data_IF_370737141003
#
_entry.id   IF_370737141003
#
_cell.length_a   1.000
_cell.length_b   1.000
_cell.length_c   1.000
_cell.angle_alpha   90.00
_cell.angle_beta   90.00
_cell.angle_gamma   90.00
#
_symmetry.space_group_name_H-M   'P 1'
#
loop_
_entity.id
_entity.type
_entity.pdbx_description
1 polymer ?
#
# COMPACT_ATOMS: atom_id res chain seq x y z
N UNK A 1 -9.91 19.94 5.56
CA UNK A 1 -8.77 20.37 3.88
C UNK A 1 -7.50 20.49 4.52
N UNK A 2 -6.42 19.81 4.68
CA UNK A 2 -5.07 19.51 5.33
C UNK A 2 -4.27 19.92 4.07
N UNK A 3 -3.80 20.89 3.63
CA UNK A 3 -2.76 20.83 2.25
C UNK A 3 -1.60 20.02 2.42
N UNK A 4 -1.63 19.06 1.56
CA UNK A 4 -0.09 18.39 1.51
C UNK A 4 0.80 19.48 0.43
N UNK A 5 1.78 20.13 1.38
CA UNK A 5 2.78 21.03 0.77
C UNK A 5 3.36 19.94 0.49
N UNK A 6 4.53 19.85 -0.28
CA UNK A 6 5.64 19.15 -0.61
C UNK A 6 6.88 20.11 -0.80
N UNK A 7 7.29 20.34 -0.27
CA UNK A 7 8.79 21.53 -0.49
C UNK A 7 9.89 20.71 -0.57
N UNK A 8 10.07 20.59 -2.29
CA UNK A 8 11.45 20.08 -2.78
C UNK A 8 11.95 21.54 -3.02
N UNK A 9 13.12 21.45 -2.76
CA UNK A 9 14.50 21.85 -2.79
C UNK A 9 15.06 21.62 -3.84
N UNK A 10 14.93 22.52 -4.78
CA UNK A 10 15.64 22.77 -6.57
C UNK A 10 16.62 23.13 -6.53
N UNK A 11 17.94 22.92 -6.88
CA UNK A 11 19.11 23.81 -6.97
C UNK A 11 19.08 24.15 -8.47
N UNK A 12 19.10 25.37 -8.82
CA UNK A 12 19.33 25.91 -9.73
C UNK A 12 20.72 27.41 -10.54
N UNK A 13 21.65 26.81 -10.18
CA UNK A 13 22.93 27.59 -10.38
C UNK A 13 23.34 27.53 -8.34
N UNK A 14 23.62 28.73 -8.10
CA UNK A 14 23.84 28.98 -6.42
C UNK A 14 22.68 29.76 -5.89
N UNK A 15 21.54 29.81 -6.58
CA UNK A 15 20.41 30.40 -5.64
C UNK A 15 19.48 29.32 -5.53
N UNK A 16 18.81 29.16 -4.10
CA UNK A 16 17.92 28.04 -3.53
C UNK A 16 16.66 28.78 -3.89
N UNK A 17 15.95 28.37 -4.30
CA UNK A 17 14.57 28.87 -4.41
C UNK A 17 13.48 27.72 -3.77
N UNK A 18 12.79 28.62 -3.23
CA UNK A 18 11.36 27.81 -2.60
C UNK A 18 10.56 27.62 -3.42
N UNK A 19 9.97 26.43 -4.40
CA UNK A 19 8.93 26.28 -5.06
C UNK A 19 7.94 25.60 -4.08
N UNK A 20 6.63 26.31 -3.56
CA UNK A 20 5.75 25.56 -2.96
C UNK A 20 4.46 24.98 -4.04
N UNK A 21 4.73 24.32 -4.31
CA UNK A 21 3.43 23.42 -5.20
C UNK A 21 2.64 23.37 -4.44
N UNK A 22 1.18 24.18 -5.08
CA UNK A 22 0.20 23.22 -4.32
C UNK A 22 -1.04 22.34 -5.20
N UNK A 23 -0.80 21.07 -4.86
CA UNK A 23 -1.62 20.06 -6.03
C UNK A 23 -2.69 20.29 -6.32
N UNK A 24 -3.16 20.01 -7.60
CA UNK A 24 -4.39 20.36 -8.56
C UNK A 24 -5.43 19.54 -8.06
N UNK A 25 -7.02 20.23 -8.28
CA UNK A 25 -7.93 18.89 -7.28
C UNK A 25 -8.18 17.86 -7.80
N UNK A 26 -7.12 16.87 -8.46
CA UNK A 26 -7.64 15.64 -8.63
C UNK A 26 -6.12 14.48 -8.00
N UNK A 27 -5.10 15.32 -6.70
CA UNK A 27 -4.21 14.80 -6.31
C UNK A 27 -5.16 14.39 -5.50
N UNK A 28 -5.85 12.98 -5.01
CA UNK A 28 -5.85 12.54 -3.61
C UNK A 28 -4.71 12.12 -3.28
N UNK A 29 -4.30 12.74 -2.13
CA UNK A 29 -3.12 12.41 -0.93
C UNK A 29 -3.98 11.42 -0.91
N UNK A 30 -3.40 9.77 -1.20
CA UNK A 30 -3.16 8.58 -0.44
C UNK A 30 -2.94 8.65 0.51
N UNK A 31 -3.41 8.76 2.08
CA UNK A 31 -2.96 8.70 3.27
C UNK A 31 -2.24 7.12 3.05
N UNK A 32 -1.34 6.90 3.42
CA UNK A 32 -1.01 5.37 3.77
C UNK A 32 -1.32 5.07 4.86
N UNK A 33 -1.68 3.85 5.03
CA UNK A 33 -2.08 2.95 6.35
C UNK A 33 -0.55 2.80 7.25
N UNK A 34 -1.09 2.67 7.96
CA UNK A 34 -0.01 2.35 9.12
C UNK A 34 -0.46 1.23 10.37
N UNK A 35 0.95 0.47 10.44
CA UNK A 35 0.62 -0.64 11.53
C UNK A 35 1.69 -0.30 12.66
N UNK A 36 0.74 -0.29 13.50
CA UNK A 36 1.30 0.04 15.15
C UNK A 36 1.08 -0.95 15.95
N UNK A 37 2.29 -1.53 16.66
CA UNK A 37 2.60 -2.38 17.69
C UNK A 37 2.40 -2.00 19.40
N UNK A 38 1.63 -2.16 20.13
CA UNK A 38 1.20 -2.30 21.70
C UNK A 38 2.44 -2.44 22.12
N UNK A 39 3.62 -2.32 22.65
CA UNK A 39 4.44 -2.77 23.66
C UNK A 39 4.76 -2.20 25.10
N UNK A 40 3.98 -1.21 25.57
CA UNK A 40 3.80 -0.77 27.04
C UNK A 40 3.72 -1.16 27.99
N UNK A 41 4.35 -1.29 29.33
CA UNK A 41 4.08 -2.12 30.35
C UNK A 41 2.80 -3.13 30.65
N UNK A 42 2.02 -2.79 30.41
CA UNK A 42 0.41 -3.31 30.23
C UNK A 42 0.80 -5.25 29.75
N UNK A 43 1.66 -4.85 28.68
CA UNK A 43 2.04 -6.45 27.49
C UNK A 43 3.34 -7.31 28.44
N UNK A 44 3.86 -7.06 29.53
CA UNK A 44 4.55 -7.38 30.47
C UNK A 44 5.67 -6.69 30.42
N UNK A 45 6.74 -8.22 31.02
CA UNK A 45 8.42 -7.35 31.00
C UNK A 45 8.85 -7.31 30.13
N UNK A 46 9.76 -6.45 29.82
CA UNK A 46 10.88 -6.01 29.00
C UNK A 46 11.59 -7.03 28.56
N UNK A 47 12.17 -7.96 28.61
CA UNK A 47 12.41 -9.23 27.90
C UNK A 47 11.01 -9.77 26.57
N UNK A 48 10.18 -9.44 26.94
CA UNK A 48 8.68 -10.18 26.43
C UNK A 48 8.42 -8.68 25.32
N UNK A 49 8.57 -7.74 25.45
CA UNK A 49 8.26 -6.71 24.86
C UNK A 49 9.60 -5.88 24.06
N UNK A 50 10.63 -6.27 24.32
CA UNK A 50 12.04 -6.39 23.38
C UNK A 50 12.35 -7.76 22.56
N UNK A 51 11.48 -8.61 22.60
CA UNK A 51 11.44 -9.55 21.56
C UNK A 51 10.16 -9.12 20.33
N UNK A 52 9.11 -8.63 21.36
CA UNK A 52 8.05 -8.25 20.24
C UNK A 52 8.22 -6.94 19.24
N UNK A 53 9.37 -6.09 19.88
CA UNK A 53 9.42 -5.04 19.16
C UNK A 53 10.61 -5.03 18.11
N UNK A 54 11.33 -6.42 18.39
CA UNK A 54 12.75 -6.51 17.52
C UNK A 54 11.53 -7.35 16.37
N UNK A 55 10.78 -8.40 16.45
CA UNK A 55 9.95 -9.00 15.65
C UNK A 55 9.08 -7.78 14.64
N UNK A 56 8.60 -6.55 15.21
CA UNK A 56 8.27 -5.65 14.73
C UNK A 56 8.91 -4.62 13.34
N UNK A 57 10.11 -4.37 14.46
CA UNK A 57 11.11 -3.74 13.32
C UNK A 57 11.91 -5.08 12.32
N UNK A 58 11.80 -6.30 12.36
CA UNK A 58 12.03 -7.40 11.40
C UNK A 58 10.53 -7.44 10.48
N UNK A 59 9.65 -7.28 10.85
CA UNK A 59 8.63 -7.46 9.79
C UNK A 59 8.14 -6.07 8.82
N UNK A 60 8.91 -5.10 9.46
CA UNK A 60 8.38 -3.62 8.26
C UNK A 60 7.26 -3.14 9.49
N UNK A 61 6.89 -3.24 10.89
CA UNK A 61 5.91 -2.76 11.30
C UNK A 61 6.55 -1.01 11.30
N UNK A 62 5.37 0.04 10.99
CA UNK A 62 5.57 1.56 10.76
C UNK A 62 5.95 2.23 12.39
N UNK A 63 5.43 1.57 13.48
CA UNK A 63 5.22 2.12 14.99
C UNK A 63 5.11 1.53 15.83
N UNK A 64 6.33 1.24 17.12
CA UNK A 64 5.91 0.51 18.23
C UNK A 64 5.04 1.91 19.27
N UNK A 65 3.94 1.49 20.11
CA UNK A 65 3.99 2.38 21.93
C UNK A 65 4.19 2.17 22.64
N UNK A 66 4.84 2.52 23.83
CA UNK A 66 5.39 2.04 24.31
C UNK A 66 5.52 3.22 25.49
N UNK A 67 6.00 2.81 26.91
CA UNK A 67 5.71 4.22 27.97
C UNK A 67 7.03 5.12 27.67
N UNK A 68 7.19 6.29 28.00
CA UNK A 68 7.97 7.34 27.87
C UNK A 68 9.48 6.91 28.12
N UNK A 69 9.48 5.97 29.67
CA UNK A 69 10.71 5.71 30.25
C UNK A 69 11.93 4.46 29.51
N UNK A 70 11.26 3.77 28.25
CA UNK A 70 11.74 2.92 27.50
C UNK A 70 11.68 3.57 26.36
N UNK A 71 11.69 4.54 25.67
CA UNK A 71 11.68 5.34 24.57
C UNK A 71 13.55 5.13 24.13
N UNK A 72 14.27 5.58 24.99
CA UNK A 72 15.40 5.22 24.88
C UNK A 72 16.02 3.62 24.41
N UNK A 73 15.70 2.74 25.20
CA UNK A 73 15.86 1.21 25.21
C UNK A 73 15.43 0.94 23.68
N UNK A 74 14.71 1.36 22.70
CA UNK A 74 13.64 1.28 22.19
C UNK A 74 14.65 1.60 20.51
N UNK A 75 14.80 2.58 20.81
CA UNK A 75 15.85 3.42 20.03
C UNK A 75 17.43 2.46 19.74
N UNK A 76 18.24 1.93 20.75
CA UNK A 76 19.03 0.92 20.86
C UNK A 76 18.28 -0.59 20.00
N UNK A 77 17.55 -0.77 19.50
CA UNK A 77 16.80 -2.10 18.78
C UNK A 77 16.66 -1.88 17.42
N UNK A 78 16.67 -0.62 17.06
CA UNK A 78 17.06 -0.51 15.56
C UNK A 78 16.15 1.01 15.31
N UNK A 79 16.24 1.25 13.89
CA UNK A 79 14.84 2.36 13.10
C UNK A 79 13.53 2.15 13.22
N UNK A 80 13.01 2.44 13.93
CA UNK A 80 11.45 2.20 14.43
C UNK A 80 10.65 3.75 14.40
N UNK A 81 9.39 4.15 14.23
CA UNK A 81 8.85 5.52 14.78
C UNK A 81 8.51 4.86 16.39
N UNK A 82 8.66 5.82 17.32
CA UNK A 82 8.13 5.41 18.66
C UNK A 82 7.33 6.46 18.93
N UNK A 83 5.89 5.99 19.38
CA UNK A 83 4.83 6.40 20.27
C UNK A 83 4.79 6.46 21.44
N UNK A 84 5.13 6.95 22.08
CA UNK A 84 4.94 6.65 24.18
C UNK A 84 3.70 7.51 24.95
N UNK A 85 3.27 6.62 25.49
CA UNK A 85 2.17 7.33 26.77
C UNK A 85 3.42 8.15 27.42
N UNK A 86 2.51 9.36 27.84
CA UNK A 86 3.19 10.84 28.41
C UNK A 86 2.92 10.32 30.28
N UNK A 87 3.92 10.48 30.98
CA UNK A 87 4.12 9.78 31.78
C UNK A 87 3.50 11.80 32.80
N UNK A 88 2.78 11.41 33.72
CA UNK A 88 2.24 12.58 34.56
C UNK A 88 3.15 13.19 35.69
N UNK A 89 4.53 12.48 35.56
CA UNK A 89 5.44 13.57 36.21
C UNK A 89 6.06 14.09 35.60
N UNK A 90 6.19 14.59 34.58
CA UNK A 90 7.15 15.49 33.67
C UNK A 90 6.55 16.40 33.61
N UNK A 91 5.50 17.61 34.02
CA UNK A 91 4.81 18.66 33.39
C UNK A 91 5.52 19.70 34.38
N UNK A 92 7.13 19.50 34.67
CA UNK A 92 7.92 20.69 35.19
C UNK A 92 9.01 20.57 34.13
N UNK A 93 9.10 21.53 33.86
CA UNK A 93 10.22 22.48 32.93
C UNK A 93 11.40 21.51 33.27
N UNK A 94 12.33 20.33 32.87
CA UNK A 94 13.54 20.54 33.16
C UNK A 94 14.14 19.49 32.07
N UNK A 95 14.09 20.15 30.87
CA UNK A 95 14.86 19.74 29.77
C UNK A 95 16.35 19.42 29.90
N UNK A 96 16.52 18.54 30.95
CA UNK A 96 17.83 18.07 30.84
C UNK A 96 18.52 17.42 29.62
N UNK A 97 19.06 17.87 28.91
CA UNK A 97 19.24 17.46 27.48
C UNK A 97 20.05 16.19 27.41
N UNK A 98 19.85 15.27 26.69
CA UNK A 98 20.26 13.92 26.08
C UNK A 98 18.98 12.84 26.33
N UNK A 99 18.15 12.78 26.29
CA UNK A 99 16.91 11.94 26.64
C UNK A 99 16.28 11.80 25.19
N UNK A 100 16.14 10.31 25.25
CA UNK A 100 15.60 10.20 23.36
C UNK A 100 14.20 9.73 23.97
N UNK A 101 14.04 11.35 22.63
CA UNK A 101 12.52 11.71 22.51
C UNK A 101 11.64 10.60 21.70
N UNK A 102 10.33 10.20 21.69
CA UNK A 102 9.40 9.89 21.06
C UNK A 102 9.05 10.62 19.76
N UNK A 103 8.79 10.38 18.77
CA UNK A 103 8.04 10.89 18.00
C UNK A 103 6.57 11.00 17.92
N UNK A 104 6.06 10.72 18.83
CA UNK A 104 4.72 11.01 19.29
C UNK A 104 4.24 10.66 20.44
N UNK A 105 3.54 11.71 21.18
CA UNK A 105 3.06 11.34 22.60
C UNK A 105 1.59 10.84 22.59
N UNK A 106 1.16 9.61 23.76
CA UNK A 106 -0.03 9.69 24.02
C UNK A 106 -0.86 9.80 25.47
N UNK A 107 -1.85 10.60 25.14
CA UNK A 107 -2.41 10.67 26.69
C UNK A 107 -3.70 9.60 26.74
N UNK A 108 -4.08 9.16 27.77
CA UNK A 108 -5.44 8.44 28.15
C UNK A 108 -4.67 7.06 28.29
N UNK A 109 -3.65 6.58 28.71
CA UNK A 109 -3.35 5.81 29.57
C UNK A 109 -3.26 6.01 31.44
N UNK A 110 -3.81 5.30 32.05
CA UNK A 110 -4.31 5.27 33.72
C UNK A 110 -5.17 6.60 33.56
N UNK A 111 -6.01 6.95 32.82
CA UNK A 111 -6.62 8.36 32.95
C UNK A 111 -8.16 7.76 32.54
N UNK A 112 -8.90 9.20 31.71
CA UNK A 112 -10.26 9.02 31.50
C UNK A 112 -9.95 8.16 30.08
N UNK A 113 -9.47 8.27 29.02
CA UNK A 113 -9.37 7.24 27.98
C UNK A 113 -9.16 5.83 28.48
N UNK A 114 -8.43 5.61 28.92
CA UNK A 114 -8.84 3.73 29.61
C UNK A 114 -10.07 3.21 30.98
N UNK A 115 -10.65 4.66 30.67
CA UNK A 115 -11.43 4.14 32.03
C UNK A 115 -11.27 3.75 33.49
N UNK A 116 -9.67 4.14 33.25
CA UNK A 116 -9.10 4.76 35.22
C UNK A 116 -9.62 5.26 35.88
N UNK A 117 -9.92 6.49 35.10
CA UNK A 117 -10.45 7.36 35.89
C UNK A 117 -12.01 7.58 35.04
N UNK A 118 -12.75 7.85 35.69
CA UNK A 118 -14.16 7.98 35.22
C UNK A 118 -14.48 9.43 34.17
N UNK A 119 -15.03 9.46 33.30
CA UNK A 119 -15.65 10.71 32.30
C UNK A 119 -16.10 11.86 32.95
N UNK A 120 -15.98 12.91 32.97
CA UNK A 120 -16.93 14.12 33.35
C UNK A 120 -18.17 14.02 32.86
N UNK A 121 -18.97 14.52 33.06
CA UNK A 121 -20.30 14.62 32.91
C UNK A 121 -20.85 15.95 31.20
N UNK A 122 -19.35 16.91 31.49
CA UNK A 122 -18.98 17.90 30.77
C UNK A 122 -17.32 17.72 30.32
N UNK A 123 -17.20 17.12 28.99
CA UNK A 123 -15.74 16.72 28.67
C UNK A 123 -14.88 17.82 28.96
N UNK A 124 -15.55 19.45 28.93
CA UNK A 124 -14.49 20.53 28.83
C UNK A 124 -13.75 20.52 30.12
N UNK A 125 -13.96 19.36 31.28
CA UNK A 125 -13.26 18.99 32.67
C UNK A 125 -12.24 18.29 32.48
N UNK A 126 -12.11 17.47 31.23
CA UNK A 126 -11.21 16.55 31.40
C UNK A 126 -9.75 16.84 31.48
N UNK A 127 -9.09 16.05 31.87
CA UNK A 127 -7.57 16.22 31.85
C UNK A 127 -7.12 15.72 31.26
N UNK A 128 -7.51 14.41 30.48
CA UNK A 128 -6.74 13.97 29.24
C UNK A 128 -7.04 15.21 27.56
N UNK A 129 -8.24 15.73 27.83
CA UNK A 129 -8.16 16.42 26.60
C UNK A 129 -7.63 17.68 27.06
N UNK A 130 -7.24 18.23 28.31
CA UNK A 130 -7.06 19.70 28.62
C UNK A 130 -5.87 19.35 28.03
N UNK A 131 -4.54 18.22 28.59
CA UNK A 131 -3.26 18.06 27.64
C UNK A 131 -3.12 18.00 26.72
N UNK A 132 -4.28 17.19 25.54
CA UNK A 132 -4.07 17.20 24.60
C UNK A 132 -3.66 18.84 23.49
N UNK A 133 -5.01 19.48 24.36
CA UNK A 133 -5.25 21.05 23.84
C UNK A 133 -3.33 21.79 24.13
N UNK A 134 -3.03 21.28 25.49
CA UNK A 134 -1.29 22.18 25.47
C UNK A 134 -0.74 21.95 24.36
N UNK A 135 -0.52 22.93 23.66
CA UNK A 135 0.57 23.29 22.33
C UNK A 135 2.08 23.06 22.36
N UNK A 136 2.47 21.53 22.09
CA UNK A 136 3.83 21.38 22.32
C UNK A 136 3.73 21.10 20.83
N UNK A 137 5.01 21.56 19.85
CA UNK A 137 5.77 21.13 18.57
C UNK A 137 5.89 19.79 18.10
N UNK A 138 4.78 18.70 19.48
CA UNK A 138 5.38 17.23 19.15
C UNK A 138 4.01 16.75 18.53
N UNK A 139 3.90 15.89 17.93
CA UNK A 139 2.86 14.96 17.45
C UNK A 139 1.89 14.64 18.65
N UNK A 140 1.05 14.56 18.92
CA UNK A 140 -0.14 14.40 19.99
C UNK A 140 -1.05 13.86 19.80
N UNK A 141 -1.08 12.20 20.46
CA UNK A 141 -2.30 11.42 19.74
C UNK A 141 -3.46 11.26 21.46
N UNK A 142 -4.54 10.70 21.43
CA UNK A 142 -5.50 9.67 22.20
C UNK A 142 -5.32 8.75 21.93
N UNK A 143 -5.33 7.75 23.49
CA UNK A 143 -5.37 6.56 23.27
C UNK A 143 -6.78 6.40 24.47
N UNK A 144 -7.98 5.73 23.56
CA UNK A 144 -9.19 5.61 23.85
C UNK A 144 -9.67 4.13 24.26
N UNK A 145 -9.87 3.42 25.60
CA UNK A 145 -10.99 2.21 25.23
C UNK A 145 -12.95 2.49 25.12
N UNK A 146 -13.11 1.65 24.46
CA UNK A 146 -14.06 1.76 24.39
C UNK A 146 -15.25 0.91 24.68
N UNK A 147 -15.62 1.75 25.97
CA UNK A 147 -16.91 0.33 26.75
C UNK A 147 -18.38 0.78 26.29
N UNK A 148 -18.58 2.23 25.82
CA UNK A 148 -20.02 2.80 25.67
C UNK A 148 -20.17 3.48 24.49
N UNK A 149 -20.96 4.23 24.51
CA UNK A 149 -21.67 5.43 23.26
C UNK A 149 -20.80 6.51 24.53
N UNK A 150 -20.79 6.83 25.67
CA UNK A 150 -20.03 8.06 26.02
C UNK A 150 -18.87 8.68 25.78
N UNK A 151 -17.94 6.99 25.46
CA UNK A 151 -16.64 6.71 25.09
C UNK A 151 -16.72 7.16 23.65
N UNK A 152 -17.11 6.41 22.70
CA UNK A 152 -17.27 6.90 21.74
C UNK A 152 -17.60 8.78 21.34
N UNK A 153 -18.53 9.35 22.35
CA UNK A 153 -18.56 10.65 22.07
C UNK A 153 -16.96 11.62 22.53
N UNK A 154 -16.74 10.62 23.74
CA UNK A 154 -15.19 11.43 24.28
C UNK A 154 -14.09 10.93 22.99
N UNK A 155 -13.92 10.24 22.34
CA UNK A 155 -13.31 9.58 21.09
C UNK A 155 -13.33 10.87 19.91
N UNK A 156 -14.56 11.02 19.95
CA UNK A 156 -14.83 12.33 18.63
C UNK A 156 -14.42 13.44 19.09
N UNK A 157 -14.78 13.59 20.80
CA UNK A 157 -14.05 15.44 20.80
C UNK A 157 -12.71 15.36 20.92
N UNK A 158 -12.08 14.03 21.14
CA UNK A 158 -10.12 13.95 21.35
C UNK A 158 -9.94 13.73 20.14
N UNK A 159 -10.28 13.56 19.17
CA UNK A 159 -10.00 13.41 17.32
C UNK A 159 -9.93 15.21 17.24
N UNK A 160 -10.60 16.21 17.47
CA UNK A 160 -10.35 17.33 17.19
C UNK A 160 -9.53 17.96 17.69
N UNK A 161 -8.52 17.69 18.62
CA UNK A 161 -7.39 18.28 19.35
C UNK A 161 -5.88 17.33 19.05
N UNK A 162 -6.50 15.80 18.29
CA UNK A 162 -5.30 15.07 18.69
C UNK A 162 -4.76 14.68 16.98
N UNK A 163 -3.55 14.69 17.06
CA UNK A 163 -3.12 14.53 15.32
C UNK A 163 -3.48 12.72 15.02
N UNK A 164 -3.18 11.57 16.40
CA UNK A 164 -3.73 10.68 16.01
C UNK A 164 -4.91 10.07 17.13
N UNK A 165 -6.03 9.31 17.06
CA UNK A 165 -6.67 8.60 17.72
C UNK A 165 -6.90 7.72 17.99
N UNK A 166 -6.15 6.49 18.66
CA UNK A 166 -6.61 5.53 19.02
C UNK A 166 -7.60 4.74 19.80
N UNK A 167 -8.26 4.41 19.26
CA UNK A 167 -9.63 3.43 19.82
C UNK A 167 -9.59 1.56 19.91
N UNK A 168 -9.79 1.36 21.04
CA UNK A 168 -9.68 -0.06 21.58
C UNK A 168 -10.96 -0.71 21.91
N UNK A 169 -11.57 -1.63 21.04
CA UNK A 169 -12.55 -1.88 21.47
C UNK A 169 -12.47 -3.15 21.75
N UNK A 170 -13.26 -3.82 23.10
CA UNK A 170 -13.08 -5.22 23.66
C UNK A 170 -13.68 -6.28 22.76
N UNK A 171 -15.15 -5.64 21.79
CA UNK A 171 -15.69 -6.79 20.86
C UNK A 171 -16.56 -5.19 19.91
N UNK A 172 -15.66 -5.10 18.83
CA UNK A 172 -16.56 -4.56 17.25
C UNK A 172 -17.55 -4.87 17.13
N UNK A 173 -18.12 -6.18 16.92
CA UNK A 173 -19.07 -6.42 16.73
C UNK A 173 -20.45 -5.51 17.55
N UNK A 174 -20.16 -5.86 18.89
CA UNK A 174 -20.94 -4.61 19.77
C UNK A 174 -21.09 -2.98 19.50
N UNK A 175 -19.56 -2.95 19.11
CA UNK A 175 -19.39 -1.28 18.90
C UNK A 175 -18.69 -1.23 17.58
N UNK A 176 -20.00 -1.31 16.82
CA UNK A 176 -19.12 -0.82 14.93
C UNK A 176 -18.25 0.28 14.50
N UNK A 177 -16.89 -0.13 14.57
CA UNK A 177 -16.12 0.79 14.04
C UNK A 177 -16.22 1.72 13.04
N UNK A 178 -17.48 1.60 12.12
CA UNK A 178 -18.39 1.86 11.29
C UNK A 178 -18.98 3.80 11.93
N UNK A 179 -19.37 3.28 13.09
CA UNK A 179 -19.62 4.65 13.89
C UNK A 179 -18.24 5.59 13.99
N UNK A 180 -17.42 5.19 14.30
CA UNK A 180 -16.41 6.21 15.01
C UNK A 180 -15.77 6.49 13.21
N UNK A 181 -15.65 5.74 12.80
CA UNK A 181 -14.31 5.94 10.86
C UNK A 181 -16.26 7.07 10.75
N UNK A 182 -17.33 7.47 10.61
CA UNK A 182 -18.36 7.93 10.28
C UNK A 182 -18.45 9.64 11.17
N UNK A 183 -17.93 9.31 12.11
CA UNK A 183 -18.24 10.75 12.81
C UNK A 183 -16.80 11.54 12.93
N UNK A 184 -15.92 10.52 13.12
CA UNK A 184 -14.22 11.47 13.14
C UNK A 184 -13.82 11.67 11.97
N UNK A 185 -14.42 11.28 10.74
CA UNK A 185 -13.86 11.57 9.20
C UNK A 185 -12.56 12.12 9.41
N UNK A 186 -11.95 12.82 8.38
CA UNK A 186 -10.40 13.28 8.64
C UNK A 186 -9.78 14.05 9.18
N UNK A 187 -10.62 14.39 10.89
CA UNK A 187 -9.72 15.13 11.88
C UNK A 187 -8.65 15.31 12.13
N UNK A 188 -8.55 13.30 12.27
CA UNK A 188 -7.41 13.21 12.98
C UNK A 188 -6.75 11.30 12.26
N UNK A 189 -5.36 11.03 12.66
CA UNK A 189 -5.69 10.01 12.29
C UNK A 189 -5.69 8.78 13.25
N UNK A 190 -7.62 8.61 12.46
CA UNK A 190 -7.67 6.32 13.31
C UNK A 190 -6.73 5.40 13.35
N UNK A 191 -6.73 5.41 14.18
CA UNK A 191 -5.84 4.10 14.68
C UNK A 191 -7.18 2.80 15.33
N UNK A 192 -7.33 2.17 15.19
CA UNK A 192 -7.97 0.85 15.43
C UNK A 192 -7.12 -0.08 16.54
N UNK A 193 -7.63 -0.29 17.18
CA UNK A 193 -7.20 -1.27 18.15
C UNK A 193 -7.68 -3.26 17.58
N UNK A 194 -6.60 -3.82 17.27
CA UNK A 194 -6.71 -5.13 17.05
C UNK A 194 -5.70 -6.29 17.66
N UNK A 195 -5.94 -7.70 17.44
CA UNK A 195 -5.46 -8.53 17.93
C UNK A 195 -5.20 -9.48 17.00
N UNK A 196 -5.54 -9.21 15.90
CA UNK A 196 -5.12 -10.60 15.08
C UNK A 196 -5.44 -9.87 13.53
N UNK A 197 -4.32 -10.36 12.43
CA UNK A 197 -4.40 -10.14 11.20
C UNK A 197 -5.89 -10.05 10.26
N UNK A 198 -6.45 -10.55 10.88
CA UNK A 198 -8.17 -10.35 10.26
C UNK A 198 -9.02 -9.63 10.75
N UNK A 199 -8.38 -9.00 12.16
CA UNK A 199 -9.32 -8.02 12.30
C UNK A 199 -8.36 -6.51 11.90
N UNK A 200 -7.57 -6.58 12.01
CA UNK A 200 -6.57 -5.67 11.38
C UNK A 200 -7.16 -5.47 9.57
N UNK A 201 -7.55 -6.48 8.58
CA UNK A 201 -8.47 -6.50 7.73
C UNK A 201 -9.36 -5.65 7.44
N UNK A 202 -10.20 -6.19 8.65
CA UNK A 202 -11.63 -5.87 8.86
C UNK A 202 -11.58 -4.35 8.63
N UNK A 203 -10.92 -3.74 9.57
CA UNK A 203 -10.75 -2.25 10.38
C UNK A 203 -10.34 -1.91 9.16
N UNK A 204 -9.09 -1.92 7.85
CA UNK A 204 -8.81 -1.77 6.82
C UNK A 204 -10.03 -1.38 5.78
N UNK A 205 -11.11 -2.48 5.68
CA UNK A 205 -11.82 -2.88 4.59
C UNK A 205 -13.16 -2.06 5.10
N UNK A 206 -13.56 -1.67 6.03
CA UNK A 206 -14.79 -0.87 6.87
C UNK A 206 -14.75 0.24 6.58
N UNK A 207 -16.05 0.26 5.53
CA UNK A 207 -16.30 1.70 4.96
C UNK A 207 -15.72 1.75 3.71
N UNK A 208 -16.27 2.47 2.62
CA UNK A 208 -14.52 3.29 1.55
C UNK A 208 -13.44 3.52 2.64
N UNK A 209 -13.56 4.59 3.65
CA UNK A 209 -12.38 4.81 3.86
C UNK A 209 -11.49 4.01 4.67
N UNK A 210 -11.97 2.98 5.59
CA UNK A 210 -11.33 2.35 6.53
C UNK A 210 -10.68 2.99 7.74
N UNK A 211 -9.62 2.28 8.63
CA UNK A 211 -8.99 2.87 9.48
C UNK A 211 -7.76 3.17 8.69
N UNK A 212 -7.02 4.61 9.28
CA UNK A 212 -5.64 4.92 8.77
C UNK A 212 -4.81 3.97 9.36
N UNK A 213 -4.81 3.40 10.68
CA UNK A 213 -3.77 2.54 11.24
C UNK A 213 -4.70 1.90 11.51
N UNK A 214 -4.03 0.41 12.34
CA UNK A 214 -3.80 -0.66 13.02
C UNK A 214 -2.97 -0.93 14.47
N UNK A 215 -3.87 -0.62 15.68
CA UNK A 215 -2.50 -0.66 16.94
C UNK A 215 -2.60 -2.19 16.80
N UNK A 216 -1.74 -3.36 16.56
CA UNK A 216 -1.82 -4.76 16.95
C UNK A 216 -1.56 -5.17 18.08
N UNK A 217 -2.23 -5.70 18.88
CA UNK A 217 -1.60 -6.09 20.35
C UNK A 217 -1.71 -7.61 20.30
N UNK A 218 -0.39 -8.19 20.31
CA UNK A 218 -0.28 -9.12 19.90
C UNK A 218 1.04 -9.90 20.09
N UNK A 219 1.63 -11.02 20.87
CA UNK A 219 2.80 -11.86 21.06
C UNK A 219 3.42 -13.09 19.72
N UNK A 220 2.50 -12.90 19.01
CA UNK A 220 2.67 -14.10 18.02
C UNK A 220 3.54 -13.29 16.48
N UNK A 221 4.70 -13.99 16.42
CA UNK A 221 5.32 -13.07 15.04
C UNK A 221 5.01 -13.83 13.88
N UNK A 222 4.23 -14.52 13.70
CA UNK A 222 3.26 -14.42 12.45
C UNK A 222 2.01 -13.73 12.37
N UNK A 223 1.15 -13.45 13.41
CA UNK A 223 0.31 -12.25 12.99
C UNK A 223 1.19 -10.93 13.04
N UNK A 224 1.83 -10.69 13.63
CA UNK A 224 2.67 -9.26 13.70
C UNK A 224 3.11 -9.37 11.47
N UNK A 225 3.56 -10.03 11.10
CA UNK A 225 4.02 -10.61 9.76
C UNK A 225 2.69 -10.46 8.88
N UNK A 226 1.32 -10.80 9.30
CA UNK A 226 0.31 -11.38 8.60
C UNK A 226 -0.29 -9.82 8.39
N UNK A 227 -0.39 -8.68 9.84
CA UNK A 227 -0.79 -7.70 9.80
C UNK A 227 0.02 -6.79 8.64
N UNK A 228 1.24 -6.49 8.88
CA UNK A 228 1.76 -5.94 7.92
C UNK A 228 1.58 -6.31 6.34
N UNK A 229 1.58 -7.35 5.92
CA UNK A 229 1.16 -8.12 4.43
C UNK A 229 -0.33 -7.46 4.16
N UNK A 230 -1.35 -7.59 5.45
CA UNK A 230 -2.76 -6.84 5.05
C UNK A 230 -2.82 -5.31 4.80
N UNK A 231 -1.75 -4.63 5.66
CA UNK A 231 -1.67 -3.38 5.01
C UNK A 231 -1.23 -3.01 4.06
N UNK A 232 -0.21 -3.75 3.63
CA UNK A 232 0.59 -3.53 2.19
C UNK A 232 -0.92 -4.05 1.13
N UNK A 233 -1.22 -4.95 1.26
CA UNK A 233 -2.26 -5.35 0.60
C UNK A 233 -3.54 -4.33 0.29
N UNK A 234 -3.62 -3.88 1.53
CA UNK A 234 -5.07 -2.66 1.67
C UNK A 234 -4.32 -1.50 0.84
N UNK A 235 -3.55 -0.88 0.84
CA UNK A 235 -2.56 0.08 -0.03
C UNK A 235 -2.45 -0.65 -1.55
N UNK A 236 -2.91 -1.17 -2.20
CA UNK A 236 -2.67 -2.02 -3.29
C UNK A 236 -3.76 -1.17 -4.50
N UNK A 237 -3.04 -0.70 -5.46
CA UNK A 237 -3.87 -0.38 -6.31
C UNK A 237 -4.53 -1.46 -7.27
N UNK A 238 -6.52 -1.56 -7.27
CA UNK A 238 -7.17 -2.40 -8.29
C UNK A 238 -7.41 -1.47 -9.59
N UNK A 239 -6.43 -2.02 -10.40
CA UNK A 239 -6.60 -1.86 -11.58
C UNK A 239 -7.88 -2.52 -12.76
N UNK A 240 -8.97 -1.24 -13.35
CA UNK A 240 -9.93 -1.83 -13.89
C UNK A 240 -9.76 -2.24 -14.97
N UNK A 241 -9.52 -3.55 -15.13
CA UNK A 241 -9.43 -4.49 -15.96
C UNK A 241 -10.45 -4.79 -17.37
N UNK A 242 -10.52 -4.44 -18.43
CA UNK A 242 -11.38 -4.90 -19.50
C UNK A 242 -11.16 -6.07 -20.79
N UNK A 243 -12.00 -6.26 -21.66
CA UNK A 243 -11.89 -7.10 -22.69
C UNK A 243 -11.56 -6.20 -23.65
N UNK A 244 -10.19 -7.24 -25.05
CA UNK A 244 -9.80 -6.70 -26.13
C UNK A 244 -10.34 -7.83 -27.14
N UNK A 245 -11.26 -7.46 -28.30
CA UNK A 245 -11.49 -8.23 -29.01
C UNK A 245 -10.01 -8.50 -30.07
N UNK A 246 -9.53 -9.77 -30.17
CA UNK A 246 -8.48 -10.08 -31.27
C UNK A 246 -9.00 -9.79 -32.63
N UNK A 247 -8.14 -8.86 -33.48
CA UNK A 247 -8.68 -8.64 -35.07
C UNK A 247 -7.57 -9.48 -35.58
N UNK A 248 -6.57 -9.62 -35.03
CA UNK A 248 -5.29 -10.20 -35.93
C UNK A 248 -4.41 -11.24 -34.84
N UNK A 249 -4.44 -12.22 -35.14
CA UNK A 249 -2.94 -13.06 -34.66
C UNK A 249 -2.16 -13.42 -36.13
N UNK A 250 -0.61 -12.69 -36.01
CA UNK A 250 0.07 -13.02 -37.10
C UNK A 250 1.66 -13.64 -36.64
N UNK A 251 2.00 -14.46 -37.50
CA UNK A 251 3.42 -14.16 -37.20
C UNK A 251 4.52 -13.75 -37.54
N UNK A 252 5.21 -13.18 -36.64
CA UNK A 252 6.38 -12.27 -37.11
C UNK A 252 8.14 -13.33 -37.03
N UNK A 253 8.84 -12.83 -37.95
CA UNK A 253 10.17 -13.56 -38.36
C UNK A 253 10.35 -13.49 -36.49
N UNK A 254 11.97 -13.33 -36.42
CA UNK A 254 12.52 -13.60 -35.32
C UNK A 254 12.72 -12.11 -34.61
N UNK A 255 12.05 -11.88 -33.51
CA UNK A 255 12.90 -10.92 -32.65
C UNK A 255 13.64 -11.32 -30.95
N UNK A 256 14.08 -9.72 -30.64
CA UNK A 256 14.69 -10.38 -29.02
C UNK A 256 13.33 -10.45 -28.50
N UNK A 257 13.17 -10.95 -27.51
CA UNK A 257 12.26 -11.73 -26.38
C UNK A 257 12.71 -11.25 -24.89
N UNK A 258 11.89 -11.04 -23.98
CA UNK A 258 12.09 -10.44 -22.98
C UNK A 258 11.30 -11.64 -21.56
N UNK A 259 12.31 -12.18 -21.35
CA UNK A 259 11.89 -12.80 -19.94
C UNK A 259 12.08 -12.37 -18.66
N UNK A 260 11.10 -11.88 -17.48
CA UNK A 260 11.01 -10.86 -16.66
C UNK A 260 10.92 -12.03 -15.18
N UNK A 261 11.95 -12.50 -14.81
CA UNK A 261 11.90 -13.36 -13.52
C UNK A 261 12.30 -13.04 -11.89
N UNK A 262 11.00 -12.74 -11.61
CA UNK A 262 11.12 -11.94 -10.22
C UNK A 262 11.84 -13.14 -9.12
N UNK A 263 11.79 -11.90 -7.94
CA UNK A 263 12.98 -12.62 -6.57
C UNK A 263 11.25 -12.91 -5.86
N UNK A 264 10.20 -13.39 -6.06
CA UNK A 264 9.25 -13.96 -5.64
C UNK A 264 8.60 -14.80 -6.38
N UNK A 265 7.42 -15.94 -5.96
CA UNK A 265 6.77 -16.45 -6.30
C UNK A 265 5.52 -15.66 -6.99
N UNK A 266 5.24 -16.12 -7.99
CA UNK A 266 4.08 -15.61 -8.61
C UNK A 266 2.55 -16.83 -8.32
N UNK A 267 1.39 -16.29 -7.57
CA UNK A 267 0.42 -17.27 -8.06
C UNK A 267 -0.26 -17.42 -9.17
N UNK A 268 -0.62 -18.31 -9.81
CA UNK A 268 -1.22 -18.57 -11.25
C UNK A 268 -2.38 -17.99 -11.87
N UNK A 269 -2.71 -17.11 -10.59
CA UNK A 269 -3.89 -15.87 -11.04
C UNK A 269 -3.00 -14.94 -11.47
N UNK A 270 -1.96 -14.83 -11.24
CA UNK A 270 -1.25 -13.27 -11.14
C UNK A 270 -0.17 -13.89 -13.16
N UNK A 271 0.27 -11.92 -12.80
CA UNK A 271 1.29 -11.78 -14.43
C UNK A 271 1.58 -10.50 -14.08
N UNK A 272 2.07 -10.40 -15.68
CA UNK A 272 2.17 -8.48 -16.06
C UNK A 272 1.42 -8.20 -16.69
N UNK A 273 1.40 -6.81 -16.64
CA UNK A 273 0.56 -5.97 -17.78
C UNK A 273 1.85 -5.61 -18.83
N UNK A 274 1.83 -5.71 -20.23
CA UNK A 274 2.65 -5.50 -21.14
C UNK A 274 2.29 -5.43 -22.83
N UNK A 275 2.60 -4.15 -23.16
CA UNK A 275 1.81 -3.96 -24.43
C UNK A 275 3.32 -3.53 -25.28
N UNK A 276 2.80 -3.40 -26.86
CA UNK A 276 3.38 -1.99 -27.63
C UNK A 276 3.24 -0.82 -28.06
N UNK A 277 2.05 -0.75 -27.22
CA UNK A 277 1.82 0.81 -26.95
C UNK A 277 1.55 1.12 -25.10
N UNK A 278 1.87 2.52 -24.81
CA UNK A 278 1.81 2.56 -23.23
C UNK A 278 0.25 2.75 -22.66
N UNK A 279 -0.54 3.17 -23.58
CA UNK A 279 -1.97 3.48 -23.37
C UNK A 279 -2.69 2.24 -23.12
N UNK A 280 -2.19 0.47 -23.60
CA UNK A 280 -3.12 -0.24 -23.78
C UNK A 280 -2.20 -1.55 -23.77
N UNK A 281 -2.28 -2.41 -22.55
CA UNK A 281 -1.34 -3.66 -22.15
C UNK A 281 -2.01 -4.57 -21.62
N UNK A 282 -1.48 -6.01 -22.64
CA UNK A 282 -2.34 -7.14 -22.65
C UNK A 282 -1.64 -8.04 -21.15
N UNK A 283 -2.57 -8.53 -20.03
CA UNK A 283 -2.28 -9.05 -19.38
C UNK A 283 -1.74 -10.61 -19.60
N UNK A 284 -0.28 -10.61 -19.69
CA UNK A 284 0.69 -12.14 -20.20
C UNK A 284 0.87 -13.15 -18.74
N UNK A 285 0.01 -13.91 -18.37
CA UNK A 285 0.50 -14.96 -16.94
C UNK A 285 1.70 -15.23 -17.03
N UNK A 286 2.64 -15.06 -15.43
CA UNK A 286 3.43 -15.93 -15.54
C UNK A 286 3.68 -17.35 -15.49
N UNK A 287 4.90 -18.20 -15.98
CA UNK A 287 4.74 -19.32 -16.59
C UNK A 287 4.35 -20.29 -15.23
N UNK A 288 3.05 -20.23 -14.59
CA UNK A 288 2.68 -21.36 -13.41
C UNK A 288 1.94 -22.42 -13.85
N UNK A 289 1.83 -22.33 -14.81
CA UNK A 289 1.18 -24.01 -15.69
C UNK A 289 1.61 -24.90 -15.74
N UNK A 290 1.41 -25.99 -15.07
CA UNK A 290 1.97 -27.32 -15.72
C UNK A 290 1.71 -27.87 -17.12
N UNK A 291 3.11 -27.68 -17.72
CA UNK A 291 3.14 -28.69 -19.10
C UNK A 291 4.14 -29.88 -19.33
N UNK A 292 3.38 -30.87 -20.06
CA UNK A 292 4.15 -32.03 -20.16
C UNK A 292 5.63 -32.03 -20.35
N UNK A 293 6.35 -30.78 -21.36
CA UNK A 293 7.56 -30.61 -21.33
C UNK A 293 8.59 -29.81 -20.88
N UNK A 294 7.44 -28.94 -20.11
CA UNK A 294 8.35 -27.88 -19.28
C UNK A 294 7.88 -27.61 -17.94
N UNK A 295 8.34 -27.90 -16.82
CA UNK A 295 8.31 -27.28 -15.73
C UNK A 295 7.76 -26.21 -15.20
N UNK A 296 6.76 -25.68 -14.81
CA UNK A 296 6.18 -24.65 -14.11
C UNK A 296 7.31 -23.77 -13.80
N UNK A 297 7.45 -22.36 -13.84
CA UNK A 297 7.59 -21.44 -13.58
C UNK A 297 7.38 -20.24 -12.90
N UNK A 298 7.29 -20.12 -11.31
CA UNK A 298 6.27 -19.50 -10.89
C UNK A 298 6.77 -17.73 -10.40
N UNK A 299 7.64 -18.02 -10.95
CA UNK A 299 8.83 -16.87 -10.69
C UNK A 299 8.97 -16.22 -12.59
N UNK A 300 8.29 -16.51 -12.96
CA UNK A 300 8.60 -16.17 -14.63
C UNK A 300 7.02 -15.97 -15.43
N UNK A 301 7.39 -14.35 -15.87
CA UNK A 301 6.51 -13.94 -17.32
C UNK A 301 7.28 -13.68 -18.28
N UNK A 302 7.20 -14.26 -19.37
CA UNK A 302 7.24 -14.23 -20.66
C UNK A 302 6.50 -13.03 -21.89
N UNK A 303 7.22 -12.19 -21.24
CA UNK A 303 6.60 -10.65 -21.50
C UNK A 303 6.54 -10.31 -22.44
N UNK A 304 7.34 -10.45 -23.66
CA UNK A 304 7.04 -9.82 -24.97
C UNK A 304 8.70 -9.63 -25.61
N UNK A 305 8.23 -8.55 -26.48
CA UNK A 305 9.42 -8.49 -27.22
C UNK A 305 10.54 -7.07 -26.63
N UNK A 306 11.46 -6.70 -26.64
CA UNK A 306 12.24 -6.01 -25.72
C UNK A 306 11.93 -4.24 -26.25
N UNK A 307 11.22 -3.98 -26.95
CA UNK A 307 10.11 -2.45 -27.32
C UNK A 307 8.95 -2.25 -26.34
N UNK A 308 8.57 -3.44 -25.86
CA UNK A 308 7.45 -3.49 -25.32
C UNK A 308 7.27 -2.70 -23.55
N UNK A 309 6.38 -1.50 -23.38
CA UNK A 309 5.89 -1.68 -22.14
C UNK A 309 5.49 -2.55 -21.06
N UNK A 310 6.21 -2.48 -19.86
CA UNK A 310 5.64 -3.04 -19.10
C UNK A 310 5.40 -1.82 -17.65
N UNK A 311 4.16 -2.26 -17.31
CA UNK A 311 3.59 -1.25 -16.27
C UNK A 311 4.80 -1.51 -14.90
N UNK A 312 5.08 -0.06 -14.15
CA UNK A 312 5.62 0.07 -13.28
C UNK A 312 4.38 0.43 -11.79
N UNK A 313 4.74 0.09 -10.81
CA UNK A 313 4.39 0.19 -9.12
C UNK A 313 3.76 1.84 -9.19
N UNK A 314 4.42 2.82 -9.48
CA UNK A 314 3.93 3.73 -9.80
C UNK A 314 3.25 4.37 -10.59
N UNK A 315 2.54 3.65 -11.70
CA UNK A 315 1.36 3.46 -12.04
C UNK A 315 2.23 4.12 -13.95
N UNK A 316 3.55 4.38 -13.73
CA UNK A 316 4.26 4.83 -15.14
C UNK A 316 4.25 2.94 -15.62
N UNK A 317 5.19 3.44 -17.19
CA UNK A 317 5.32 2.60 -17.78
C UNK A 317 7.22 2.52 -18.05
N UNK A 318 7.52 1.50 -18.29
CA UNK A 318 9.07 1.14 -18.86
C UNK A 318 9.52 0.17 -19.90
N UNK A 319 10.65 0.54 -20.80
CA UNK A 319 10.85 -0.59 -21.74
C UNK A 319 11.16 -1.63 -20.92
N UNK A 320 10.53 -3.10 -21.72
CA UNK A 320 10.82 -4.59 -21.05
C UNK A 320 12.92 -4.40 -21.65
N UNK A 321 13.34 -3.92 -22.38
CA UNK A 321 14.56 -3.68 -22.69
C UNK A 321 15.10 -2.72 -21.67
N UNK A 322 15.08 -2.12 -20.77
CA UNK A 322 15.78 -1.47 -19.74
C UNK A 322 15.43 -1.54 -18.26
N UNK A 323 14.67 -3.38 -18.28
CA UNK A 323 14.36 -3.74 -17.01
C UNK A 323 15.57 -4.58 -16.43
N UNK A 324 16.25 -4.38 -14.78
CA UNK A 324 17.10 -4.70 -14.84
C UNK A 324 17.16 -5.60 -13.47
N UNK A 325 17.78 -6.40 -12.96
CA UNK A 325 17.71 -7.01 -11.18
C UNK A 325 17.93 -5.86 -10.40
N UNK A 326 16.89 -5.89 -9.93
CA UNK A 326 17.13 -4.84 -8.60
C UNK A 326 15.77 -3.76 -9.09
N UNK A 327 15.23 -3.67 -9.94
CA UNK A 327 14.24 -2.72 -10.57
C UNK A 327 13.02 -3.53 -9.73
N UNK A 328 11.76 -2.25 -9.58
CA UNK A 328 10.12 -3.29 -9.28
C UNK A 328 9.26 -3.25 -10.21
N UNK A 329 8.72 -3.80 -10.83
CA UNK A 329 7.60 -4.30 -11.55
C UNK A 329 6.59 -4.40 -10.80
N UNK A 330 5.24 -4.08 -11.51
CA UNK A 330 3.83 -4.60 -10.70
C UNK A 330 3.54 -5.99 -11.19
N UNK A 331 3.03 -6.68 -10.52
CA UNK A 331 2.29 -7.75 -10.57
C UNK A 331 0.73 -7.60 -10.64
N UNK A 332 0.00 -8.42 -11.43
CA UNK A 332 -1.45 -8.13 -11.32
C UNK A 332 -2.23 -9.41 -11.49
N UNK A 333 -3.01 -9.71 -10.43
CA UNK A 333 -4.04 -10.89 -10.95
C UNK A 333 -5.10 -10.52 -11.67
N UNK A 334 -6.03 -11.53 -12.48
CA UNK A 334 -7.04 -11.52 -13.08
C UNK A 334 -8.08 -10.39 -12.49
N UNK A 335 -8.03 -9.77 -10.84
CA UNK A 335 -9.26 -9.58 -10.68
C UNK A 335 -8.94 -7.77 -10.57
N UNK A 336 -7.29 -7.97 -10.96
CA UNK A 336 -7.22 -6.13 -11.51
C UNK A 336 -6.39 -6.07 -9.71
N UNK A 337 -6.40 -6.79 -9.12
CA UNK A 337 -5.47 -6.42 -7.43
C UNK A 337 -3.81 -6.72 -8.38
N UNK A 338 -3.14 -5.65 -7.46
CA UNK A 338 -1.75 -5.26 -8.32
C UNK A 338 -1.01 -5.41 -6.69
N UNK A 339 0.16 -5.89 -7.12
CA UNK A 339 1.22 -6.07 -6.37
C UNK A 339 2.54 -6.10 -6.71
N UNK A 340 3.87 -4.94 -5.88
CA UNK A 340 4.92 -5.47 -6.30
C UNK A 340 5.75 -6.73 -6.29
N UNK A 341 7.03 -6.02 -7.40
CA UNK A 341 7.89 -7.52 -7.33
C UNK A 341 9.35 -6.95 -7.70
N UNK A 342 10.15 -7.18 -7.05
CA UNK A 342 11.37 -7.19 -7.76
C UNK A 342 12.28 -7.71 -8.33
N UNK A 343 12.37 -7.41 -9.45
CA UNK A 343 13.32 -8.32 -10.98
C UNK A 343 14.67 -9.34 -9.97
N UNK A 344 14.81 -10.48 -10.18
CA UNK A 344 15.67 -11.29 -9.92
C UNK A 344 17.01 -11.22 -11.14
N UNK A 345 15.97 -11.06 -12.45
CA UNK A 345 16.73 -11.44 -13.73
C UNK A 345 15.84 -11.44 -14.94
N UNK A 346 16.51 -10.60 -16.16
CA UNK A 346 16.17 -10.19 -17.37
C UNK A 346 16.78 -11.12 -18.27
N UNK A 347 16.23 -12.09 -18.70
CA UNK A 347 16.34 -12.91 -19.84
C UNK A 347 16.20 -12.44 -21.20
N UNK A 348 17.02 -11.69 -22.28
CA UNK A 348 16.42 -11.44 -23.63
C UNK A 348 17.38 -12.79 -24.05
N UNK A 349 16.29 -13.27 -25.28
CA UNK A 349 16.85 -14.23 -25.96
C UNK A 349 15.82 -13.59 -27.95
N UNK A 350 17.03 -14.07 -28.84
CA UNK A 350 15.84 -14.68 -30.18
C UNK A 350 15.25 -15.13 -30.24
N UNK A 351 13.53 -15.16 -30.29
CA UNK A 351 12.65 -16.38 -30.08
C UNK A 351 11.92 -15.37 -31.91
N UNK A 352 10.87 -16.46 -32.03
CA UNK A 352 9.69 -16.62 -33.46
C UNK A 352 9.01 -16.10 -32.16
N UNK A 353 7.74 -15.11 -33.09
CA UNK A 353 6.92 -13.98 -32.32
C UNK A 353 5.55 -14.31 -33.25
N UNK A 354 4.65 -14.19 -32.10
CA UNK A 354 3.27 -13.15 -32.70
C UNK A 354 3.12 -11.92 -32.68
N UNK A 355 2.79 -11.58 -33.56
CA UNK A 355 1.87 -9.96 -33.45
C UNK A 355 0.11 -10.46 -33.15
N UNK A 356 0.02 -9.77 -32.01
CA UNK A 356 -1.99 -9.99 -31.65
C UNK A 356 -2.03 -8.68 -31.83
N UNK A 357 -2.98 -8.20 -32.49
CA UNK A 357 -3.94 -6.99 -32.83
C UNK A 357 -5.20 -7.27 -31.82
N UNK A 358 -5.35 -6.73 -30.94
CA UNK A 358 -7.11 -6.19 -30.50
C UNK A 358 -7.49 -4.89 -31.02
N UNK A 359 -9.26 -4.81 -30.70
CA UNK A 359 -9.55 -3.67 -30.68
C UNK A 359 -10.34 -3.12 -29.16
N UNK A 360 -10.08 -2.32 -28.63
CA UNK A 360 -10.91 -2.36 -27.20
C UNK A 360 -12.26 -0.64 -27.23
N UNK A 361 -13.28 -1.21 -26.92
CA UNK A 361 -14.60 -0.45 -27.13
C UNK A 361 -14.26 0.85 -25.58
N UNK A 362 -14.11 2.06 -26.09
CA UNK A 362 -13.81 3.31 -25.26
C UNK A 362 -15.31 3.96 -25.45
N UNK A 363 -15.32 5.24 -24.67
CA UNK A 363 -16.37 6.16 -24.73
C UNK A 363 -16.58 6.86 -25.76
N UNK A 364 -15.39 6.92 -26.74
CA UNK A 364 -14.97 7.84 -27.75
C UNK A 364 -14.82 6.81 -29.35
N UNK A 365 -15.41 5.51 -29.16
CA UNK A 365 -15.48 4.66 -29.86
C UNK A 365 -14.71 3.62 -29.73
N UNK A 366 -13.99 3.20 -30.88
CA UNK A 366 -13.11 1.74 -30.74
C UNK A 366 -11.40 2.00 -31.10
N UNK A 367 -10.73 1.97 -30.28
CA UNK A 367 -9.04 1.58 -30.08
C UNK A 367 -8.58 0.45 -30.74
N UNK A 368 -7.13 1.13 -31.33
CA UNK A 368 -6.85 -0.40 -31.43
C UNK A 368 -5.27 -0.72 -30.78
N UNK A 369 -5.06 -1.54 -29.85
CA UNK A 369 -4.09 -2.10 -29.30
C UNK A 369 -3.31 -3.26 -29.61
N UNK A 370 -2.01 -3.44 -29.46
CA UNK A 370 -0.91 -4.77 -29.59
C UNK A 370 0.41 -5.05 -29.34
N UNK A 371 0.31 -6.21 -28.79
CA UNK A 371 1.69 -6.58 -28.52
C UNK A 371 2.36 -7.54 -28.98
N UNK A 372 3.56 -7.82 -29.31
CA UNK A 372 4.70 -9.01 -29.95
C UNK A 372 4.95 -9.79 -28.44
N UNK A 373 4.15 -11.14 -28.66
CA UNK A 373 4.20 -12.33 -27.50
C UNK A 373 5.10 -13.64 -28.93
N UNK A 374 5.77 -14.07 -27.71
CA UNK A 374 6.62 -15.33 -27.91
C UNK A 374 5.81 -16.34 -28.41
N UNK A 375 5.92 -16.82 -29.73
CA UNK A 375 5.40 -18.12 -30.33
C UNK A 375 5.72 -19.74 -29.53
N UNK A 376 5.25 -19.71 -28.30
CA UNK A 376 5.09 -20.77 -27.52
C UNK A 376 4.16 -20.79 -27.07
N UNK A 377 3.61 -22.44 -26.83
CA UNK A 377 2.45 -22.92 -25.97
C UNK A 377 2.55 -22.49 -24.82
N UNK A 378 3.98 -22.00 -23.82
CA UNK A 378 3.82 -21.97 -22.57
C UNK A 378 3.05 -20.58 -22.22
N UNK A 379 3.12 -19.53 -22.81
CA UNK A 379 2.55 -18.31 -22.71
C UNK A 379 1.03 -18.63 -22.61
N UNK A 380 0.59 -17.95 -21.57
CA UNK A 380 -0.60 -17.60 -21.60
C UNK A 380 -1.67 -16.23 -21.04
N UNK A 381 -2.46 -16.30 -21.56
CA UNK A 381 -3.48 -15.05 -21.96
C UNK A 381 -4.74 -15.13 -21.01
N UNK A 382 -5.61 -14.38 -20.17
CA UNK A 382 -6.34 -15.06 -19.86
C UNK A 382 -7.27 -14.59 -20.51
N UNK A 383 -8.07 -14.77 -21.06
CA UNK A 383 -9.26 -14.48 -22.20
C UNK A 383 -10.73 -14.68 -21.44
N UNK A 384 -12.01 -14.28 -21.79
CA UNK A 384 -13.29 -14.74 -21.33
C UNK A 384 -13.75 -16.07 -20.91
N UNK A 385 -13.21 -17.31 -22.24
CA UNK A 385 -13.11 -18.60 -21.90
C UNK A 385 -12.26 -19.10 -20.78
N UNK A 386 -11.43 -18.36 -20.31
CA UNK A 386 -10.39 -18.97 -19.33
C UNK A 386 -9.32 -18.65 -20.06
N UNK A 387 -7.61 -19.32 -19.30
CA UNK A 387 -6.46 -19.25 -19.50
C UNK A 387 -6.01 -19.86 -21.07
N UNK A 388 -5.95 -19.37 -22.29
CA UNK A 388 -5.34 -19.57 -23.23
C UNK A 388 -4.28 -19.36 -23.26
N UNK A 389 -3.70 -20.72 -24.46
CA UNK A 389 -2.09 -20.42 -24.80
C UNK A 389 -2.07 -19.35 -26.22
N UNK A 390 -1.10 -18.49 -26.45
CA UNK A 390 -0.72 -17.84 -27.39
C UNK A 390 -0.61 -18.10 -29.11
N UNK A 391 -0.63 -19.45 -29.06
CA UNK A 391 -0.45 -20.23 -30.04
C UNK A 391 -1.86 -20.78 -30.55
N UNK A 392 -2.95 -20.76 -29.13
CA UNK A 392 -4.10 -21.29 -29.33
C UNK A 392 -5.29 -20.12 -30.03
N UNK A 393 -4.85 -18.54 -30.04
CA UNK A 393 -5.64 -17.88 -29.98
C UNK A 393 -6.27 -17.55 -31.46
N UNK A 394 -7.52 -17.06 -31.92
CA UNK A 394 -7.62 -16.63 -32.78
C UNK A 394 -8.23 -15.42 -32.90
N UNK A 395 -9.01 -15.25 -34.26
CA UNK A 395 -9.74 -13.91 -34.41
C UNK A 395 -10.87 -14.02 -33.69
N UNK A 396 -11.37 -12.96 -33.04
CA UNK A 396 -12.25 -13.12 -32.15
C UNK A 396 -12.60 -13.29 -30.47
N UNK A 397 -11.13 -14.05 -29.95
CA UNK A 397 -11.09 -13.90 -28.25
C UNK A 397 -10.79 -12.95 -28.01
N UNK A 398 -11.35 -12.78 -26.79
CA UNK A 398 -11.73 -11.60 -26.01
C UNK A 398 -10.83 -11.81 -25.39
N UNK A 399 -9.51 -10.83 -25.11
CA UNK A 399 -8.07 -10.87 -24.09
C UNK A 399 -8.52 -10.22 -22.86
N UNK A 400 -8.00 -10.38 -21.49
CA UNK A 400 -7.66 -9.25 -20.69
C UNK A 400 -6.47 -8.54 -20.99
N UNK A 401 -7.46 -7.18 -20.77
CA UNK A 401 -6.30 -6.38 -21.21
C UNK A 401 -6.54 -5.27 -20.11
N UNK A 402 -5.29 -3.66 -20.04
CA UNK A 402 -5.82 -2.72 -19.06
C UNK A 402 -5.56 -1.91 -20.33
N UNK A 403 -6.23 -0.49 -20.08
CA UNK A 403 -6.62 0.49 -21.73
C UNK A 403 -6.65 1.81 -20.40
N UNK A 404 -5.87 3.13 -20.95
CA UNK A 404 -6.07 4.38 -20.52
C UNK A 404 -6.16 4.84 -21.78
N UNK A 405 -7.37 5.92 -21.86
CA UNK A 405 -7.56 6.90 -23.07
C UNK A 405 -6.44 8.01 -23.41
N UNK A 406 -5.29 8.32 -22.53
CA UNK A 406 -4.32 8.86 -22.35
C UNK A 406 -3.00 8.33 -22.18
N UNK A 407 -2.54 8.51 -23.16
CA UNK A 407 -0.78 7.49 -23.12
C UNK A 407 -0.07 8.37 -22.22
N UNK A 408 0.79 7.47 -21.28
CA UNK A 408 1.65 7.83 -19.74
C UNK A 408 2.95 8.01 -21.01
N UNK A 409 4.09 8.68 -20.83
CA UNK A 409 5.42 8.46 -21.50
C UNK A 409 5.79 9.28 -20.41
N UNK A 410 7.02 7.95 -19.73
CA UNK A 410 7.86 8.21 -18.33
C UNK A 410 7.50 8.48 -16.95
N UNK A 411 5.72 7.97 -16.65
CA UNK A 411 4.97 7.85 -15.85
C UNK A 411 4.50 9.35 -15.87
N UNK A 412 4.57 10.20 -16.67
CA UNK A 412 3.49 11.69 -16.59
C UNK A 412 2.59 11.48 -17.85
N UNK A 413 1.20 11.63 -17.61
CA UNK A 413 0.31 11.97 -18.64
C UNK A 413 0.40 13.26 -19.16
N UNK A 414 0.44 12.29 -20.81
CA UNK A 414 0.72 13.53 -21.85
C UNK A 414 -0.20 14.00 -22.70
N UNK A 415 -1.07 14.94 -22.82
CA UNK A 415 -1.60 15.34 -24.14
C UNK A 415 -1.05 15.30 -25.12
N UNK A 416 -0.46 14.55 -25.85
CA UNK A 416 0.38 14.69 -27.09
C UNK A 416 -0.59 13.32 -27.30
N UNK A 417 -0.95 13.47 -29.06
CA UNK A 417 -1.11 13.08 -29.78
C UNK A 417 -0.33 12.00 -30.43
N UNK A 418 0.16 11.04 -29.69
CA UNK A 418 1.56 9.88 -30.22
C UNK A 418 0.39 9.03 -31.11
N UNK A 419 1.22 8.96 -32.03
CA UNK A 419 0.66 7.33 -33.51
C UNK A 419 2.07 6.62 -32.83
N UNK A 420 1.92 5.70 -32.53
CA UNK A 420 2.14 4.25 -32.67
C UNK A 420 2.04 3.50 -33.44
N UNK A 421 2.79 3.69 -34.88
CA UNK A 421 2.29 2.45 -35.75
C UNK A 421 2.95 1.12 -36.04
#
# INVERSE_FOLDING_TARGET
>A
LRSCTETRLVLIGNVVEVNTFKPTDSDHCVMTRTVWLKADNSVGEWETRKRRITTAIEAGVDWVLVDEADVGRVRELGDINVAAFRSDADLVDTIEAEEAVADAYFVGKDGEGDGTVDLPADFSGSADLSTLRRTDNRAQGAYIRIFNQDYESFAEEAAYDAEYTMVIGEDWTIIPLENLIARIGDETHLIAGVTTAEEAKTAFETLELGADGVLLDSDNPDEIRSTVEVRDASERETLDLQYATVTKVERTGMADRVCVDTASLMDHTEGMLVGSMGRGLFFVHAETAESPYVASRPFRVNAGAVHAYARTPDGGTTYLSELQSGDEVQLINTDGKTREAVVGRVKIEKRPMFRIQAEVETADGVDRIETLLQNAETIKVPTKAGRKAVTDLEEGDELLVYYEAVARHFGEAVEESIIEK
#
